data_IF_618509041652
#
_entry.id   IF_618509041652
#
_cell.length_a   1.000
_cell.length_b   1.000
_cell.length_c   1.000
_cell.angle_alpha   90.00
_cell.angle_beta   90.00
_cell.angle_gamma   90.00
#
_symmetry.space_group_name_H-M   'P 1'
#
loop_
_entity.id
_entity.type
_entity.pdbx_description
1 polymer ?
#
# COMPACT_ATOMS: atom_id res chain seq x y z
N UNK A 1 6.02 -9.44 16.30
CA UNK A 1 5.59 -8.59 15.16
C UNK A 1 4.76 -7.56 16.24
N UNK A 2 5.21 -6.20 15.93
CA UNK A 2 4.25 -5.20 16.62
C UNK A 2 2.54 -4.89 16.17
N UNK A 3 2.17 -4.82 17.58
CA UNK A 3 0.49 -4.82 17.49
C UNK A 3 0.47 -3.83 16.20
N UNK A 4 -0.26 -3.71 15.14
CA UNK A 4 -1.39 -2.31 14.32
C UNK A 4 -2.63 -1.94 15.13
N UNK A 5 -2.77 -0.74 15.84
CA UNK A 5 -3.88 0.06 16.18
C UNK A 5 -4.90 -0.36 15.47
N UNK A 6 -6.07 -0.67 16.12
CA UNK A 6 -7.15 -0.43 15.35
C UNK A 6 -7.44 0.67 14.43
N UNK A 7 -7.98 0.87 13.29
CA UNK A 7 -8.30 1.54 12.03
C UNK A 7 -9.91 1.34 11.61
N UNK A 8 -10.55 1.90 12.03
CA UNK A 8 -11.83 2.12 11.38
C UNK A 8 -11.67 1.89 9.29
N UNK A 9 -11.13 2.67 9.00
CA UNK A 9 -10.86 2.92 7.25
C UNK A 9 -9.44 2.31 7.20
N UNK A 10 -9.59 1.38 5.67
CA UNK A 10 -8.05 0.78 4.83
C UNK A 10 -7.19 2.39 4.83
N UNK A 11 -7.61 3.58 4.39
CA UNK A 11 -6.81 4.48 3.87
C UNK A 11 -6.08 4.97 5.15
N UNK A 12 -6.57 5.12 6.54
CA UNK A 12 -5.94 5.45 7.87
C UNK A 12 -4.67 4.43 8.27
N UNK A 13 -5.50 3.16 8.18
CA UNK A 13 -4.30 1.53 8.45
C UNK A 13 -3.08 1.81 8.23
N UNK A 14 -3.38 2.50 6.15
CA UNK A 14 -2.20 1.96 5.37
C UNK A 14 -1.20 3.54 5.39
N UNK A 15 -2.29 4.46 5.96
CA UNK A 15 -1.28 5.71 6.29
C UNK A 15 -0.06 5.70 7.86
N UNK A 16 -0.92 4.58 8.47
CA UNK A 16 0.00 4.24 9.85
C UNK A 16 0.85 3.55 9.04
N UNK A 17 0.40 2.36 8.65
CA UNK A 17 2.16 1.65 8.21
C UNK A 17 3.21 2.12 7.46
N UNK A 18 2.91 3.61 6.56
CA UNK A 18 3.42 3.90 6.22
C UNK A 18 3.76 5.11 6.86
N UNK A 19 3.51 5.52 8.11
CA UNK A 19 4.48 6.13 9.38
C UNK A 19 4.83 5.25 10.24
N UNK A 20 5.04 4.23 10.37
CA UNK A 20 5.28 3.40 11.37
C UNK A 20 6.94 2.95 11.23
N UNK A 21 7.73 3.45 12.55
CA UNK A 21 9.01 2.92 12.37
C UNK A 21 9.76 1.67 11.78
N UNK A 22 9.11 0.44 11.59
CA UNK A 22 9.43 -0.59 11.34
C UNK A 22 8.59 -0.92 9.76
N UNK A 23 7.62 -0.51 9.38
CA UNK A 23 6.92 -0.97 8.46
C UNK A 23 7.13 -0.05 7.42
N UNK A 24 6.97 1.06 7.49
CA UNK A 24 7.48 2.27 6.45
C UNK A 24 8.97 2.86 6.67
N UNK A 25 9.88 1.72 7.71
CA UNK A 25 11.41 2.21 7.76
C UNK A 25 12.51 1.96 6.18
N UNK A 26 12.83 2.97 6.24
CA UNK A 26 13.97 3.16 5.07
C UNK A 26 13.01 4.11 3.94
N UNK A 27 11.58 5.44 4.15
CA UNK A 27 11.39 6.05 3.39
C UNK A 27 12.36 7.24 3.58
N UNK A 28 13.26 7.39 2.83
CA UNK A 28 13.91 8.36 3.15
C UNK A 28 13.40 10.09 2.54
N UNK A 29 14.55 11.17 2.93
CA UNK A 29 13.79 12.37 2.61
C UNK A 29 13.77 12.78 0.94
N UNK A 30 14.71 12.45 0.43
CA UNK A 30 14.73 12.24 -1.21
C UNK A 30 13.54 11.21 -1.88
N UNK A 31 13.21 10.73 -1.19
CA UNK A 31 12.34 9.71 -1.90
C UNK A 31 11.04 10.63 -2.48
N UNK A 32 10.55 9.80 -3.40
CA UNK A 32 9.39 10.59 -4.33
C UNK A 32 8.33 8.80 -4.66
N UNK A 33 7.33 8.99 -4.65
CA UNK A 33 6.57 7.91 -4.48
C UNK A 33 4.89 8.19 -4.42
N UNK A 34 3.76 7.97 -5.03
CA UNK A 34 2.69 7.88 -5.39
C UNK A 34 1.69 6.65 -5.63
N UNK A 35 1.21 6.01 -5.20
CA UNK A 35 0.66 4.99 -4.99
C UNK A 35 -1.22 5.32 -4.94
N UNK A 36 -2.04 4.96 -5.98
CA UNK A 36 -3.31 5.10 -6.13
C UNK A 36 -4.04 3.85 -5.34
N UNK A 37 -5.12 3.99 -4.32
CA UNK A 37 -6.07 2.97 -4.17
C UNK A 37 -7.32 3.13 -4.50
N UNK A 38 -7.96 1.48 -4.85
CA UNK A 38 -9.41 1.90 -5.14
C UNK A 38 -9.67 0.80 -4.22
N UNK A 39 -10.77 1.37 -2.77
CA UNK A 39 -10.70 0.45 -1.74
C UNK A 39 -12.43 0.68 -1.13
N UNK A 40 -13.19 -0.34 -0.90
CA UNK A 40 -14.71 0.28 -0.07
C UNK A 40 -15.46 0.98 -0.70
N UNK A 41 -15.05 0.84 -2.25
CA UNK A 41 -15.66 2.00 -3.13
C UNK A 41 -15.36 3.34 -3.13
N UNK A 42 -14.46 3.42 -2.32
CA UNK A 42 -13.35 4.72 -2.48
C UNK A 42 -12.06 4.89 -3.21
N UNK A 43 -12.01 5.87 -4.24
CA UNK A 43 -10.60 6.36 -4.67
C UNK A 43 -9.85 6.92 -3.83
N UNK A 44 -8.59 6.74 -3.13
CA UNK A 44 -7.77 7.58 -2.89
C UNK A 44 -6.06 7.40 -3.12
N UNK A 45 -5.14 8.21 -2.40
CA UNK A 45 -3.86 8.03 -2.49
C UNK A 45 -2.58 8.22 -1.44
N UNK A 46 -1.85 7.56 -1.20
CA UNK A 46 -0.72 7.69 -0.43
C UNK A 46 0.27 8.59 -1.34
N UNK A 47 0.89 9.38 -1.04
CA UNK A 47 2.36 9.49 -1.43
C UNK A 47 3.06 10.76 -0.63
N UNK A 48 4.48 11.13 -1.43
CA UNK A 48 5.13 11.35 -1.13
C UNK A 48 6.21 12.28 -1.88
N UNK A 49 6.02 14.43 -2.21
CA UNK A 49 6.79 14.34 -3.33
C UNK A 49 8.33 14.64 -2.28
N UNK A 50 9.68 14.67 -3.34
CA UNK A 50 10.83 14.87 -2.69
C UNK A 50 10.67 15.78 -1.56
N UNK A 51 11.51 15.49 -0.73
CA UNK A 51 11.93 16.15 0.29
C UNK A 51 10.47 16.72 1.37
N UNK A 52 8.70 16.50 0.97
CA UNK A 52 7.65 16.43 1.13
C UNK A 52 7.66 15.06 2.84
N UNK A 53 6.53 15.84 2.88
CA UNK A 53 5.52 14.58 3.88
C UNK A 53 4.76 13.85 2.96
N UNK A 54 4.66 12.38 3.75
CA UNK A 54 3.76 11.79 3.62
C UNK A 54 2.40 12.24 3.63
N UNK A 55 1.24 12.05 2.29
CA UNK A 55 0.19 12.70 2.58
C UNK A 55 -1.11 11.54 1.95
N UNK A 56 -2.18 11.61 2.96
CA UNK A 56 -3.03 10.71 2.63
C UNK A 56 -4.02 11.64 1.18
N UNK A 57 -4.68 11.81 0.42
CA UNK A 57 -5.74 12.39 -0.43
C UNK A 57 -6.95 11.58 -1.03
N UNK A 58 -7.91 12.37 -1.55
CA UNK A 58 -9.06 11.20 -1.62
C UNK A 58 -8.97 11.75 -3.21
N UNK A 59 -9.58 11.20 -4.09
CA UNK A 59 -9.99 11.35 -5.62
C UNK A 59 -8.67 10.29 -6.10
N UNK A 60 -8.53 11.11 -7.49
CA UNK A 60 -7.68 10.46 -8.47
C UNK A 60 -6.32 10.92 -8.59
N UNK A 61 -5.20 10.13 -9.04
CA UNK A 61 -3.96 10.67 -8.74
C UNK A 61 -3.14 10.33 -10.48
N UNK A 62 -3.21 11.98 -11.15
CA UNK A 62 -2.49 11.46 -12.68
C UNK A 62 -1.19 10.63 -12.82
N UNK A 63 -0.31 10.82 -12.05
CA UNK A 63 1.11 10.24 -12.28
C UNK A 63 1.61 9.68 -10.82
N UNK A 64 0.46 8.44 -10.82
CA UNK A 64 0.41 7.53 -9.99
C UNK A 64 1.56 5.88 -10.48
N UNK A 65 2.81 5.75 -9.55
CA UNK A 65 3.59 4.61 -9.80
C UNK A 65 2.96 3.31 -9.91
N UNK A 66 1.48 3.39 -9.13
CA UNK A 66 1.06 2.32 -9.47
C UNK A 66 -0.35 2.30 -8.60
N UNK A 67 -1.42 1.58 -9.13
CA UNK A 67 -2.98 1.77 -8.98
C UNK A 67 -3.18 0.25 -7.94
N UNK A 68 -3.52 0.17 -6.81
CA UNK A 68 -4.15 -1.06 -6.32
C UNK A 68 -5.21 -1.18 -5.84
N UNK A 69 -5.96 -2.11 -6.40
CA UNK A 69 -7.71 -2.05 -6.21
C UNK A 69 -7.93 -3.55 -5.05
N UNK A 70 -8.37 -3.30 -3.84
CA UNK A 70 -8.64 -4.31 -2.90
C UNK A 70 -10.09 -4.30 -3.25
N UNK A 71 -10.33 -5.75 -3.17
CA UNK A 71 -11.89 -5.65 -3.02
C UNK A 71 -12.84 -5.41 -1.53
N UNK A 72 -13.85 -5.14 -1.18
CA UNK A 72 -14.16 -4.47 0.11
C UNK A 72 -14.30 -5.61 1.31
N UNK A 73 -14.52 -7.30 0.74
CA UNK A 73 -14.48 -8.27 1.65
C UNK A 73 -12.93 -8.24 1.85
N UNK A 74 -11.84 -7.86 1.35
CA UNK A 74 -10.52 -8.08 1.59
C UNK A 74 -10.04 -7.16 2.34
N UNK A 75 -10.45 -5.50 2.20
CA UNK A 75 -10.06 -4.51 2.85
C UNK A 75 -10.56 -4.93 3.93
N UNK A 76 -11.78 -5.84 4.63
CA UNK A 76 -12.08 -5.79 5.79
C UNK A 76 -11.43 -7.12 6.36
N UNK A 77 -10.74 -8.24 5.73
CA UNK A 77 -9.79 -8.92 6.46
C UNK A 77 -8.82 -8.66 6.77
N UNK A 78 -8.09 -7.35 5.99
CA UNK A 78 -6.74 -6.38 6.02
C UNK A 78 -7.07 -5.60 7.33
N UNK A 79 -8.11 -5.28 7.17
CA UNK A 79 -8.28 -3.83 8.40
C UNK A 79 -8.83 -5.46 10.06
N UNK A 80 -8.72 -6.27 10.09
CA UNK A 80 -8.72 -7.20 11.10
C UNK A 80 -7.45 -8.05 11.49
N UNK A 81 -6.46 -7.75 10.62
CA UNK A 81 -5.34 -8.23 10.89
C UNK A 81 -3.94 -7.63 12.35
N UNK A 82 -3.83 -8.41 13.14
CA UNK A 82 -3.27 -8.12 14.47
C UNK A 82 -1.84 -7.37 14.69
N UNK A 83 -1.09 -7.61 13.01
CA UNK A 83 0.12 -7.43 12.79
C UNK A 83 0.82 -7.35 11.14
N UNK A 84 1.25 -6.69 10.99
CA UNK A 84 2.32 -6.70 9.36
C UNK A 84 2.51 -8.04 9.17
N UNK A 85 2.65 -8.95 9.89
CA UNK A 85 3.17 -10.11 9.20
C UNK A 85 1.32 -10.79 8.71
N UNK A 86 0.45 -10.68 9.43
CA UNK A 86 -0.90 -10.97 8.85
C UNK A 86 -1.47 -10.38 8.12
N UNK A 87 -1.16 -9.18 8.38
CA UNK A 87 -1.86 -8.03 6.90
C UNK A 87 -0.51 -8.79 5.71
N UNK A 88 0.70 -8.71 5.71
CA UNK A 88 1.15 -9.11 4.49
C UNK A 88 0.51 -10.43 3.99
N UNK A 89 -0.12 -11.56 4.61
CA UNK A 89 -0.05 -13.03 4.00
C UNK A 89 -1.75 -12.96 4.12
N UNK A 90 -3.01 -11.91 4.17
CA UNK A 90 -3.54 -12.12 3.86
C UNK A 90 -3.56 -11.20 2.08
N UNK A 91 -3.08 -10.03 2.19
CA UNK A 91 -2.87 -9.38 0.93
C UNK A 91 -1.70 -10.02 -0.43
N UNK A 92 -1.15 -11.13 -0.09
CA UNK A 92 -0.44 -11.24 -0.88
C UNK A 92 -1.21 -13.02 -1.21
N UNK A 93 -2.31 -13.26 -0.27
CA UNK A 93 -3.01 -14.62 -0.53
C UNK A 93 -4.08 -14.20 -1.68
N UNK A 94 -4.73 -12.55 -1.71
CA UNK A 94 -5.96 -12.37 -2.78
C UNK A 94 -5.13 -11.49 -3.75
N UNK A 95 -3.68 -11.33 -3.80
CA UNK A 95 -2.95 -11.19 -4.85
C UNK A 95 -2.79 -12.25 -5.35
N UNK A 96 -2.24 -13.07 -5.35
CA UNK A 96 -1.99 -14.21 -6.13
C UNK A 96 -3.35 -15.63 -6.58
N UNK A 97 -3.99 -15.44 -5.97
CA UNK A 97 -5.20 -16.21 -5.88
C UNK A 97 -6.56 -15.29 -5.42
N UNK A 98 -6.95 -14.55 -6.72
CA UNK A 98 -8.25 -13.75 -6.62
C UNK A 98 -9.46 -15.04 -7.17
N UNK A 99 -10.12 -14.37 -5.91
CA UNK A 99 -11.57 -15.42 -5.84
C UNK A 99 -12.94 -14.39 -6.16
N UNK A 100 -13.84 -15.33 -6.34
CA UNK A 100 -15.03 -14.48 -6.68
C UNK A 100 -15.13 -13.15 -5.58
N UNK A 101 -14.89 -11.83 -5.46
CA UNK A 101 -15.36 -10.57 -4.73
C UNK A 101 -14.09 -10.55 -4.02
N UNK A 102 -12.69 -11.64 -3.95
CA UNK A 102 -11.76 -11.44 -2.70
C UNK A 102 -10.78 -11.16 -4.08
N UNK A 103 -10.23 -9.91 -3.91
CA UNK A 103 -9.12 -9.86 -4.54
C UNK A 103 -7.95 -8.63 -4.18
N UNK A 104 -7.02 -8.99 -4.86
CA UNK A 104 -5.94 -7.80 -4.75
C UNK A 104 -5.31 -7.34 -6.38
N UNK A 105 -5.25 -5.93 -6.65
CA UNK A 105 -5.10 -6.08 -8.17
C UNK A 105 -4.01 -5.07 -8.32
N UNK A 106 -2.94 -5.55 -8.15
CA UNK A 106 -1.79 -4.12 -8.73
C UNK A 106 -1.59 -4.06 -9.46
N UNK A 107 -1.70 -2.70 -10.74
CA UNK A 107 -1.16 -1.95 -11.98
C UNK A 107 -0.30 -1.22 -11.45
N UNK A 108 1.34 -1.92 -12.04
CA UNK A 108 2.29 -0.71 -11.60
C UNK A 108 2.19 -0.23 -13.12
N UNK A 109 2.34 1.41 -13.11
CA UNK A 109 2.43 2.50 -14.01
C UNK A 109 3.52 2.87 -14.88
N UNK A 110 4.81 2.19 -13.91
CA UNK A 110 6.00 2.69 -13.94
C UNK A 110 7.13 2.15 -14.02
N UNK A 111 7.83 1.21 -14.99
CA UNK A 111 8.85 0.14 -14.98
C UNK A 111 9.47 -0.30 -13.10
N UNK A 112 9.23 -1.50 -12.85
CA UNK A 112 9.53 -2.03 -11.98
C UNK A 112 11.38 -1.37 -11.50
N UNK A 113 12.16 -1.34 -12.60
CA UNK A 113 13.74 -0.95 -12.39
C UNK A 113 13.74 0.55 -11.66
N UNK A 114 12.98 1.30 -11.74
CA UNK A 114 12.79 2.52 -11.63
C UNK A 114 12.03 2.58 -10.29
N UNK A 115 11.30 2.20 -10.14
CA UNK A 115 10.34 2.06 -8.64
C UNK A 115 11.13 1.79 -8.01
N UNK A 116 12.08 0.52 -8.12
CA UNK A 116 13.21 -0.16 -6.88
C UNK A 116 14.30 1.11 -6.63
N UNK A 117 15.01 1.93 -7.55
CA UNK A 117 15.63 3.00 -7.62
C UNK A 117 15.29 4.09 -6.59
N UNK A 118 13.08 3.65 -6.62
CA UNK A 118 12.78 4.81 -5.49
C UNK A 118 13.07 4.18 -4.58
N UNK A 119 13.32 3.08 -4.00
CA UNK A 119 13.50 2.46 -2.50
C UNK A 119 11.97 1.77 -2.27
N UNK A 120 10.94 1.22 -3.32
CA UNK A 120 10.11 0.32 -3.52
C UNK A 120 10.69 -1.02 -2.96
N UNK A 121 12.06 -1.14 -2.96
CA UNK A 121 12.35 -2.81 -2.91
C UNK A 121 12.95 -2.47 -1.71
N UNK A 122 13.13 -1.66 -1.06
CA UNK A 122 13.59 -2.29 0.80
C UNK A 122 12.89 -1.16 1.50
N UNK A 123 11.72 -0.18 1.35
CA UNK A 123 10.84 0.09 2.84
C UNK A 123 9.82 -1.73 2.58
N UNK A 124 9.26 -1.60 3.42
CA UNK A 124 8.45 -2.78 3.65
C UNK A 124 7.12 -2.85 3.75
N UNK A 125 6.39 -1.85 3.58
CA UNK A 125 5.35 -1.74 2.85
C UNK A 125 5.36 -1.03 1.53
N UNK A 126 6.09 -0.59 1.08
CA UNK A 126 5.75 -0.30 -0.63
C UNK A 126 6.35 -1.43 -0.91
N UNK A 127 7.42 -2.41 -0.29
CA UNK A 127 7.45 -3.98 -1.03
C UNK A 127 6.31 -4.84 -1.07
N UNK A 128 5.41 -4.78 0.04
CA UNK A 128 4.18 -5.33 -0.13
C UNK A 128 3.33 -5.00 -1.33
N UNK A 129 3.34 -3.45 -1.35
CA UNK A 129 1.85 -3.42 -1.79
C UNK A 129 2.49 -3.38 -3.48
N UNK A 130 3.65 -2.96 -4.05
CA UNK A 130 4.14 -3.26 -5.00
C UNK A 130 5.02 -4.55 -5.81
N UNK A 131 6.33 -4.65 -4.73
CA UNK A 131 6.70 -5.64 -4.99
C UNK A 131 6.89 -7.08 -5.13
N UNK A 132 5.30 -7.48 -4.69
CA UNK A 132 4.38 -8.26 -5.07
C UNK A 132 3.83 -8.84 -6.47
N UNK A 133 4.75 -7.68 -7.08
CA UNK A 133 4.03 -7.75 -8.64
C UNK A 133 4.94 -8.18 -9.97
N UNK A 134 5.56 -9.16 -9.23
CA UNK A 134 6.62 -10.02 -10.01
C UNK A 134 5.88 -10.96 -10.44
#
# INVERSE_FOLDING_TARGET
GDTIPYHSEIQERLMYMFNDSTMGAGIEGTDEFYIEFMAMGERFWIGKAPLGKIELKTGAMTDQDAHVRIANDVASDLLSASNFSEFSKIYIKYYKSAEAGKFVKIEVRKPITDLNRRGYARVPIMKLLIGSAR
#
